data_IF_054645374975
#
_entry.id   IF_054645374975
#
_cell.length_a   1.000
_cell.length_b   1.000
_cell.length_c   1.000
_cell.angle_alpha   90.00
_cell.angle_beta   90.00
_cell.angle_gamma   90.00
#
_symmetry.space_group_name_H-M   'P 1'
#
loop_
_entity.id
_entity.type
_entity.pdbx_description
1 polymer ?
#
# COMPACT_ATOMS: atom_id res chain seq x y z
N UNK A 1 -17.90 -24.88 10.55
CA UNK A 1 -16.96 -25.74 11.39
C UNK A 1 -15.07 -25.58 11.50
N UNK A 2 -15.02 -24.42 10.96
CA UNK A 2 -13.65 -23.99 10.79
C UNK A 2 -13.55 -22.98 10.59
N UNK A 3 -12.74 -21.73 11.64
CA UNK A 3 -12.82 -20.09 11.04
C UNK A 3 -11.27 -19.81 11.12
N UNK A 4 -10.88 -19.10 10.22
CA UNK A 4 -9.62 -17.86 10.35
C UNK A 4 -9.88 -16.97 10.10
N UNK A 5 -9.48 -15.80 10.90
CA UNK A 5 -9.36 -14.22 10.80
C UNK A 5 -8.25 -14.22 10.19
N UNK A 6 -7.73 -13.35 9.06
CA UNK A 6 -6.38 -13.16 8.56
C UNK A 6 -5.94 -13.65 7.58
N UNK A 7 -4.61 -13.36 7.18
CA UNK A 7 -3.75 -13.68 6.22
C UNK A 7 -3.22 -15.31 7.00
N UNK A 8 -3.23 -16.45 6.23
CA UNK A 8 -2.58 -17.68 6.30
C UNK A 8 -3.24 -18.84 6.92
N UNK A 9 -2.23 -19.74 7.57
CA UNK A 9 -3.01 -21.34 7.68
C UNK A 9 -3.67 -21.51 6.58
N UNK A 10 -3.38 -21.91 5.85
CA UNK A 10 -3.47 -22.12 4.10
C UNK A 10 -4.04 -23.57 4.14
N UNK A 11 -3.00 -24.44 5.10
CA UNK A 11 -2.41 -25.92 5.09
C UNK A 11 -4.16 -26.67 6.32
N UNK A 12 -4.38 -25.36 7.33
CA UNK A 12 -5.18 -25.95 7.94
C UNK A 12 -6.61 -25.88 7.08
N UNK A 13 -6.88 -24.82 6.39
CA UNK A 13 -7.83 -24.22 6.06
C UNK A 13 -8.07 -25.42 4.70
N UNK A 14 -7.14 -25.52 3.69
CA UNK A 14 -7.23 -26.82 3.25
C UNK A 14 -7.63 -28.30 3.84
N UNK A 15 -7.16 -28.54 5.08
CA UNK A 15 -7.75 -30.11 5.53
C UNK A 15 -8.67 -29.74 6.04
N UNK A 16 -9.24 -29.02 6.11
CA UNK A 16 -11.12 -28.67 6.67
C UNK A 16 -12.06 -28.70 5.57
N UNK A 17 -11.06 -27.97 3.98
CA UNK A 17 -11.68 -28.12 2.95
C UNK A 17 -12.09 -29.66 2.58
N UNK A 18 -11.18 -30.74 2.91
CA UNK A 18 -11.16 -31.76 2.52
C UNK A 18 -11.64 -32.76 2.93
N UNK A 19 -11.80 -31.87 4.60
CA UNK A 19 -12.49 -32.92 5.58
C UNK A 19 -14.35 -33.03 5.12
N UNK A 20 -14.29 -31.65 5.26
CA UNK A 20 -16.06 -31.45 4.56
C UNK A 20 -16.22 -32.11 2.90
N UNK A 21 -15.30 -32.05 2.29
CA UNK A 21 -15.72 -32.72 0.84
C UNK A 21 -15.58 -34.15 1.22
N UNK A 22 -15.03 -34.86 2.16
CA UNK A 22 -15.07 -36.40 2.45
C UNK A 22 -16.77 -36.64 3.24
N UNK A 23 -16.77 -35.99 3.86
CA UNK A 23 -18.32 -36.22 4.81
C UNK A 23 -19.21 -36.14 3.23
N UNK A 24 -19.20 -35.18 2.53
CA UNK A 24 -19.90 -35.18 1.61
C UNK A 24 -20.00 -36.22 0.43
N UNK A 25 -19.16 -37.08 0.55
CA UNK A 25 -18.69 -37.94 -0.08
C UNK A 25 -18.54 -37.64 -1.59
N UNK A 26 -18.01 -36.24 -1.77
CA UNK A 26 -17.01 -35.68 -3.26
C UNK A 26 -15.81 -36.03 -3.03
N UNK A 27 -15.01 -36.35 -1.93
CA UNK A 27 -13.32 -36.74 -1.63
C UNK A 27 -13.75 -38.43 -2.10
N UNK A 28 -12.91 -38.87 -2.91
CA UNK A 28 -12.50 -40.51 -2.47
C UNK A 28 -10.98 -40.86 -2.44
N UNK A 29 -10.56 -40.24 -2.09
CA UNK A 29 -8.85 -39.90 -1.55
C UNK A 29 -8.58 -38.33 -1.36
N UNK A 30 -8.21 -38.25 0.14
CA UNK A 30 -7.29 -37.49 0.34
C UNK A 30 -6.27 -37.07 -0.23
N UNK A 31 -5.89 -35.65 -0.37
CA UNK A 31 -4.70 -35.34 -1.23
C UNK A 31 -4.17 -34.44 -0.15
N UNK A 32 -2.51 -35.13 -0.18
CA UNK A 32 -1.55 -34.02 0.44
C UNK A 32 -1.72 -32.58 0.52
N UNK A 33 -1.69 -32.34 1.61
CA UNK A 33 -1.84 -30.78 1.50
C UNK A 33 -0.29 -29.78 1.26
N UNK A 34 -0.13 -29.67 0.20
CA UNK A 34 1.22 -28.77 0.01
C UNK A 34 0.53 -27.21 -0.70
N UNK A 35 0.73 -26.24 0.31
CA UNK A 35 0.66 -24.93 0.39
C UNK A 35 1.95 -24.72 0.48
N UNK A 36 2.37 -23.22 -0.30
CA UNK A 36 3.42 -22.44 -0.31
C UNK A 36 3.69 -22.40 0.94
N UNK A 37 4.29 -22.04 1.65
CA UNK A 37 5.09 -21.34 2.67
C UNK A 37 4.76 -19.84 2.63
N UNK A 38 4.30 -19.48 3.38
CA UNK A 38 3.88 -18.38 3.21
C UNK A 38 4.86 -17.35 4.72
N UNK A 39 5.13 -16.34 4.71
CA UNK A 39 5.85 -15.55 5.52
C UNK A 39 5.55 -13.95 5.38
N UNK A 40 4.96 -13.46 6.55
CA UNK A 40 4.81 -12.12 6.53
C UNK A 40 5.82 -11.66 7.28
N UNK A 41 6.45 -10.67 5.92
CA UNK A 41 7.60 -9.37 6.45
C UNK A 41 7.24 -8.66 6.53
N UNK A 42 5.88 -7.91 6.37
CA UNK A 42 5.65 -6.60 6.54
C UNK A 42 5.21 -6.18 8.58
N UNK A 43 5.94 -5.05 8.72
CA UNK A 43 5.88 -4.80 10.30
C UNK A 43 4.80 -3.38 10.54
N UNK A 44 5.08 -2.68 9.11
CA UNK A 44 4.26 -1.41 9.04
C UNK A 44 2.88 -2.05 8.68
N UNK A 45 1.49 -1.12 9.30
CA UNK A 45 0.29 -1.94 9.19
C UNK A 45 -0.63 -1.30 7.79
N UNK A 46 -1.58 -1.89 7.11
CA UNK A 46 -2.14 -0.92 6.11
C UNK A 46 -2.90 0.65 6.39
N UNK A 47 -2.02 1.53 5.65
CA UNK A 47 -2.08 2.93 5.58
C UNK A 47 -2.64 3.75 5.06
N UNK A 48 -3.86 3.73 5.67
CA UNK A 48 -4.92 4.62 5.17
C UNK A 48 -4.40 6.33 4.52
N UNK A 49 -5.12 7.15 3.67
CA UNK A 49 -4.79 8.53 3.40
C UNK A 49 -6.12 9.15 3.54
N UNK A 50 -7.38 8.32 3.48
CA UNK A 50 -8.65 9.30 3.86
C UNK A 50 -8.84 9.58 5.24
N UNK A 51 -9.61 10.75 5.25
CA UNK A 51 -9.80 10.86 6.68
C UNK A 51 -10.46 10.31 7.91
N UNK A 52 -11.33 9.46 6.83
CA UNK A 52 -12.13 8.99 7.73
C UNK A 52 -11.39 7.51 8.72
N UNK A 53 -10.57 7.23 7.88
CA UNK A 53 -9.60 5.59 9.05
C UNK A 53 -7.95 6.09 8.95
N UNK A 54 -7.76 7.25 8.71
CA UNK A 54 -6.20 7.43 8.66
C UNK A 54 -5.78 7.72 10.18
N UNK A 55 -4.65 7.04 10.54
CA UNK A 55 -4.10 7.60 11.96
C UNK A 55 -2.46 7.60 12.07
N UNK A 56 -1.86 7.50 10.68
CA UNK A 56 -0.42 7.61 10.76
C UNK A 56 0.17 8.78 9.91
N UNK A 57 -0.53 10.08 10.07
CA UNK A 57 -0.57 10.99 9.54
C UNK A 57 0.91 11.79 10.33
N UNK A 58 1.96 12.19 9.84
CA UNK A 58 2.91 12.94 10.28
C UNK A 58 3.06 14.60 9.83
N UNK A 59 2.52 14.96 9.05
CA UNK A 59 2.62 16.26 8.79
C UNK A 59 1.99 17.20 9.92
N UNK A 60 2.76 18.73 10.35
CA UNK A 60 2.39 19.34 11.24
C UNK A 60 0.98 19.83 11.25
N UNK A 61 0.48 20.11 9.93
CA UNK A 61 -0.88 20.76 9.80
C UNK A 61 -2.02 19.88 10.46
N UNK A 62 -2.92 20.56 10.51
CA UNK A 62 -3.81 19.94 11.24
C UNK A 62 -4.88 19.74 9.46
N UNK A 63 -5.49 18.20 9.27
CA UNK A 63 -6.88 17.88 8.27
C UNK A 63 -7.76 18.54 8.49
N UNK A 64 -7.96 19.71 7.34
CA UNK A 64 -9.11 19.86 6.95
C UNK A 64 -9.80 19.27 6.10
N UNK A 65 -10.84 18.56 6.66
CA UNK A 65 -11.70 17.35 5.59
C UNK A 65 -12.38 18.44 4.16
N UNK A 66 -11.70 17.61 3.30
CA UNK A 66 -12.40 18.24 1.72
C UNK A 66 -11.83 19.72 1.39
N UNK A 67 -10.85 20.16 2.50
CA UNK A 67 -10.26 21.47 1.73
C UNK A 67 -8.71 21.24 1.25
N UNK A 68 -8.69 22.07 0.00
CA UNK A 68 -6.84 21.94 -0.01
C UNK A 68 -6.27 22.87 0.83
N UNK A 69 -5.30 22.16 1.05
CA UNK A 69 -4.77 22.35 1.71
C UNK A 69 -2.88 22.37 1.85
N UNK A 70 -2.13 23.74 2.11
CA UNK A 70 -1.01 23.23 1.86
C UNK A 70 -0.19 22.40 3.12
N UNK A 71 0.64 21.60 2.76
CA UNK A 71 1.26 20.45 3.85
C UNK A 71 2.87 20.56 3.85
N UNK A 72 3.66 20.15 4.85
CA UNK A 72 5.21 20.27 5.23
C UNK A 72 5.48 18.79 5.96
N UNK A 73 6.46 18.39 5.53
CA UNK A 73 7.00 16.75 6.01
C UNK A 73 7.70 17.71 7.25
N UNK A 74 7.56 16.79 7.98
CA UNK A 74 8.56 16.91 9.63
C UNK A 74 9.81 16.98 9.14
N UNK A 75 10.53 17.59 10.18
CA UNK A 75 12.44 17.36 10.15
C UNK A 75 12.59 15.96 10.22
N UNK A 76 11.96 15.26 11.07
CA UNK A 76 11.88 13.97 11.26
C UNK A 76 11.15 12.78 10.73
N UNK A 77 10.92 11.98 9.83
CA UNK A 77 10.00 11.10 9.86
C UNK A 77 9.79 10.11 11.04
N UNK A 78 8.51 10.01 11.51
CA UNK A 78 8.22 8.92 12.63
C UNK A 78 8.18 7.69 12.28
N UNK A 79 8.52 6.61 12.77
CA UNK A 79 8.49 5.17 12.46
C UNK A 79 6.43 4.88 12.02
N UNK A 80 7.00 4.45 10.93
CA UNK A 80 5.31 3.40 10.33
C UNK A 80 4.19 4.61 10.13
N UNK A 81 5.03 5.62 9.72
CA UNK A 81 3.88 7.21 9.13
C UNK A 81 4.23 7.29 8.03
N UNK A 82 3.59 7.95 7.31
CA UNK A 82 3.39 9.12 6.18
C UNK A 82 3.50 10.63 6.36
N UNK A 83 3.93 11.48 5.73
CA UNK A 83 3.73 12.80 5.33
C UNK A 83 3.31 13.21 4.40
N UNK A 84 2.82 14.63 3.87
CA UNK A 84 2.57 15.31 3.00
C UNK A 84 3.31 16.44 2.65
N UNK A 85 3.66 16.61 1.78
CA UNK A 85 4.75 18.24 1.06
C UNK A 85 3.55 18.74 -0.20
N UNK A 86 3.68 20.06 -0.13
CA UNK A 86 2.93 20.20 -1.15
C UNK A 86 1.40 20.27 -1.05
N UNK A 87 0.76 20.64 -1.96
CA UNK A 87 -0.82 20.99 -1.79
C UNK A 87 -1.82 19.90 -1.71
N UNK A 88 -2.69 19.53 -1.13
CA UNK A 88 -3.40 17.94 -0.99
C UNK A 88 -4.53 18.36 -0.67
N UNK A 89 -5.61 17.98 -0.85
CA UNK A 89 -7.19 17.86 -0.66
C UNK A 89 -7.85 16.45 0.11
N UNK A 90 -8.06 16.37 1.03
CA UNK A 90 -8.15 14.60 2.19
C UNK A 90 -9.75 14.83 1.89
N UNK A 91 -10.06 13.76 1.41
CA UNK A 91 -11.31 13.03 1.37
C UNK A 91 -12.05 12.18 2.45
N UNK A 92 -12.80 11.54 2.69
CA UNK A 92 -13.09 10.41 3.46
C UNK A 92 -12.12 9.10 3.41
N UNK A 93 -12.31 9.40 2.04
CA UNK A 93 -11.32 7.65 1.76
C UNK A 93 -10.05 7.76 0.69
N UNK A 94 -9.50 9.15 0.09
CA UNK A 94 -8.20 9.50 -0.41
C UNK A 94 -7.83 10.63 0.36
N UNK A 95 -6.63 10.80 -0.46
CA UNK A 95 -6.06 11.96 -0.88
C UNK A 95 -5.28 12.45 -2.09
N UNK A 96 -5.96 13.44 -2.37
CA UNK A 96 -5.63 13.99 -3.98
C UNK A 96 -4.88 14.84 -3.52
N UNK A 97 -3.55 14.60 -4.74
CA UNK A 97 -2.09 15.04 -4.86
C UNK A 97 -2.61 16.79 -6.04
N UNK A 98 -1.79 18.05 -5.52
CA UNK A 98 -1.89 18.52 -6.77
C UNK A 98 -0.60 18.54 -7.48
N UNK A 99 -0.23 19.29 -8.37
CA UNK A 99 1.39 19.65 -9.40
C UNK A 99 2.28 19.68 -8.48
N UNK A 100 3.05 18.74 -8.37
CA UNK A 100 4.29 19.44 -7.66
C UNK A 100 4.33 18.50 -6.14
N UNK A 101 3.11 18.09 -5.82
CA UNK A 101 3.18 17.89 -4.23
C UNK A 101 3.81 16.09 -4.57
N UNK A 102 4.44 16.39 -2.84
CA UNK A 102 4.96 15.01 -2.34
C UNK A 102 4.35 13.92 -1.08
N UNK A 103 4.76 12.77 -1.47
CA UNK A 103 4.36 12.13 -0.20
C UNK A 103 5.64 11.54 0.53
N UNK A 104 5.68 11.07 1.99
CA UNK A 104 7.02 10.34 2.45
C UNK A 104 6.21 9.07 3.61
N UNK A 105 6.62 8.77 3.40
CA UNK A 105 6.28 6.85 3.79
C UNK A 105 7.71 6.16 4.63
N UNK A 106 7.73 5.94 5.58
CA UNK A 106 8.82 5.85 7.06
C UNK A 106 8.02 4.11 6.98
N UNK A 107 8.35 3.19 6.21
CA UNK A 107 7.73 1.74 6.50
C UNK A 107 8.89 0.83 6.87
N UNK A 108 8.52 -0.27 6.90
CA UNK A 108 9.52 -1.56 7.94
C UNK A 108 8.86 -2.86 6.70
N UNK A 109 8.92 -3.36 5.63
CA UNK A 109 8.41 -4.42 4.71
C UNK A 109 9.41 -4.64 3.70
N UNK A 110 9.00 -6.17 3.12
CA UNK A 110 9.85 -6.27 2.03
C UNK A 110 9.46 -5.39 0.51
N UNK A 111 8.28 -5.64 0.39
CA UNK A 111 7.11 -4.74 -0.42
C UNK A 111 6.13 -4.00 -0.11
N UNK A 112 6.16 -2.80 -1.16
CA UNK A 112 5.29 -1.67 -0.78
C UNK A 112 4.21 -1.74 -2.25
N UNK A 113 3.16 -0.99 -1.51
CA UNK A 113 2.13 -1.29 -2.77
C UNK A 113 1.15 -0.01 -2.52
N UNK A 114 0.40 0.17 -3.11
CA UNK A 114 -0.27 1.88 -3.41
C UNK A 114 -1.72 1.35 -4.18
N UNK A 115 -2.86 1.67 -3.55
CA UNK A 115 -4.10 1.69 -4.05
C UNK A 115 -4.28 3.20 -4.50
N UNK A 116 -4.32 3.44 -5.84
CA UNK A 116 -4.61 4.52 -6.24
C UNK A 116 -5.18 4.35 -7.52
N UNK A 117 -5.75 5.69 -8.16
CA UNK A 117 -6.66 5.85 -9.49
C UNK A 117 -6.11 6.92 -10.37
N UNK A 118 -5.97 7.28 -11.52
CA UNK A 118 -6.13 8.89 -12.12
C UNK A 118 -7.66 9.62 -11.24
N UNK A 119 -7.64 10.56 -10.71
CA UNK A 119 -8.40 11.47 -10.83
C UNK A 119 -9.46 11.97 -11.94
N UNK A 120 -9.05 12.40 -13.28
CA UNK A 120 -9.65 12.37 -14.38
C UNK A 120 -9.14 11.16 -15.65
N UNK A 121 -10.03 10.93 -16.36
CA UNK A 121 -9.71 10.54 -17.65
C UNK A 121 -8.18 10.38 -17.69
N UNK A 122 -7.53 9.41 -18.15
CA UNK A 122 -5.89 9.64 -18.31
C UNK A 122 -5.46 8.67 -17.99
N UNK A 123 -4.00 9.26 -17.80
CA UNK A 123 -2.89 8.70 -17.21
C UNK A 123 -1.97 9.37 -16.19
N UNK A 124 -1.75 9.25 -15.21
CA UNK A 124 -1.43 10.11 -13.99
C UNK A 124 0.34 9.31 -13.48
N UNK A 125 1.13 10.16 -13.27
CA UNK A 125 2.69 9.61 -12.67
C UNK A 125 2.77 9.83 -11.62
N UNK A 126 3.73 9.24 -10.85
CA UNK A 126 4.28 9.01 -10.26
C UNK A 126 5.60 8.92 -9.97
N UNK A 127 6.33 9.29 -9.80
CA UNK A 127 8.02 9.09 -9.68
C UNK A 127 8.38 8.53 -8.62
N UNK A 128 8.94 8.19 -8.19
CA UNK A 128 9.41 6.95 -6.77
C UNK A 128 11.19 6.79 -6.19
N UNK A 129 10.97 7.20 -5.09
CA UNK A 129 12.46 7.08 -4.82
C UNK A 129 12.65 6.22 -3.42
N UNK A 130 13.32 5.40 -2.67
CA UNK A 130 13.79 4.81 -1.94
C UNK A 130 15.00 4.91 -0.98
N UNK A 131 15.07 6.09 -0.08
CA UNK A 131 16.06 6.46 0.15
C UNK A 131 16.86 7.64 -0.43
N UNK A 132 16.39 8.43 -1.04
CA UNK A 132 16.29 9.48 -1.86
C UNK A 132 17.12 9.20 -3.36
N UNK A 133 16.94 7.99 -3.49
CA UNK A 133 18.00 7.09 -4.97
C UNK A 133 16.55 6.19 -5.51
N UNK A 134 16.68 6.53 -6.69
CA UNK A 134 15.56 5.80 -7.80
C UNK A 134 16.23 4.26 -7.54
N UNK A 135 15.87 3.45 -6.81
CA UNK A 135 15.93 2.17 -6.47
C UNK A 135 14.79 1.08 -5.92
N UNK A 136 15.05 -0.04 -5.77
CA UNK A 136 14.18 -1.19 -5.41
C UNK A 136 12.88 -1.14 -5.76
N UNK A 137 12.98 -0.60 -7.21
CA UNK A 137 11.78 -0.68 -8.01
C UNK A 137 10.64 -1.98 -8.01
N UNK A 138 9.15 -2.03 -7.39
CA UNK A 138 8.16 -3.08 -7.57
C UNK A 138 7.70 -3.01 -9.15
N UNK A 139 7.28 -3.99 -9.39
CA UNK A 139 6.60 -4.39 -10.77
C UNK A 139 6.20 -3.06 -11.55
N UNK A 140 5.30 -2.60 -11.09
CA UNK A 140 4.73 -1.63 -11.66
C UNK A 140 5.82 0.21 -11.77
N UNK A 141 6.72 0.20 -11.59
CA UNK A 141 7.50 1.12 -11.53
C UNK A 141 8.74 0.82 -12.75
N UNK A 142 8.73 1.83 -13.85
CA UNK A 142 8.93 1.66 -15.15
C UNK A 142 9.97 3.08 -15.04
N UNK A 143 11.52 2.86 -15.20
CA UNK A 143 12.52 3.90 -14.96
C UNK A 143 12.18 5.03 -13.97
N UNK A 144 11.45 4.17 -12.89
CA UNK A 144 11.13 5.32 -11.55
C UNK A 144 10.54 6.11 -11.68
N UNK A 145 9.12 5.73 -12.67
CA UNK A 145 7.96 6.09 -12.84
C UNK A 145 6.59 4.88 -12.78
N UNK A 146 5.33 5.54 -11.74
CA UNK A 146 4.70 4.80 -11.91
C UNK A 146 3.68 5.11 -13.08
N UNK A 147 3.20 4.52 -13.47
CA UNK A 147 1.75 5.07 -14.70
C UNK A 147 0.43 4.54 -14.24
N UNK A 148 -0.19 5.22 -13.88
CA UNK A 148 -1.67 4.92 -13.31
C UNK A 148 -3.15 5.40 -14.21
N UNK A 149 -3.44 4.36 -14.02
CA UNK A 149 -3.80 4.38 -15.44
C UNK A 149 -5.62 3.85 -15.27
N UNK A 150 -5.82 3.16 -14.09
CA UNK A 150 -6.97 2.37 -13.47
C UNK A 150 -7.10 2.42 -12.07
N UNK A 151 -8.09 2.48 -11.38
CA UNK A 151 -8.60 2.18 -10.09
C UNK A 151 -7.54 0.58 -9.58
N UNK A 152 -6.54 0.36 -9.31
CA UNK A 152 -6.10 -0.75 -8.76
C UNK A 152 -4.46 -0.66 -7.54
N UNK A 153 -4.73 -2.00 -7.38
CA UNK A 153 -3.19 -2.04 -6.15
C UNK A 153 -1.90 -1.57 -7.26
N UNK A 154 -0.92 -0.70 -7.45
CA UNK A 154 0.61 -0.83 -7.99
C UNK A 154 1.47 -1.15 -7.21
N UNK A 155 2.27 -2.10 -7.31
CA UNK A 155 3.67 -3.01 -6.72
C UNK A 155 4.40 -1.75 -7.04
N UNK A 156 5.30 -1.18 -5.76
CA UNK A 156 5.77 0.16 -5.73
C UNK A 156 7.31 0.07 -5.47
N UNK A 157 7.68 -0.66 -4.32
CA UNK A 157 8.53 -0.51 -3.93
C UNK A 157 9.17 -3.12 -3.58
N UNK A 158 10.21 -3.29 -3.78
CA UNK A 158 10.31 -4.59 -4.41
C UNK A 158 11.75 -4.56 -3.56
N UNK A 159 12.05 -5.35 -1.96
CA UNK A 159 13.18 -5.42 -1.50
C UNK A 159 14.14 -6.94 -1.73
N UNK A 160 15.07 -7.09 -1.88
CA UNK A 160 15.42 -7.97 -1.65
C UNK A 160 15.38 -9.25 -0.38
N UNK A 161 15.94 -8.25 0.82
CA UNK A 161 15.57 -8.53 2.28
C UNK A 161 14.78 -7.23 2.59
N UNK A 162 13.56 -7.89 4.06
CA UNK A 162 12.78 -7.38 4.48
C UNK A 162 13.37 -6.25 5.19
N UNK A 163 12.96 -4.93 5.45
CA UNK A 163 13.95 -3.61 6.41
C UNK A 163 13.35 -2.49 6.12
N UNK A 164 13.50 -1.64 6.89
CA UNK A 164 13.45 -0.30 7.22
C UNK A 164 13.58 0.90 6.40
N UNK A 165 12.97 1.42 5.62
CA UNK A 165 13.17 2.37 4.46
C UNK A 165 12.42 3.71 4.13
N UNK A 166 12.85 4.76 3.64
CA UNK A 166 11.89 5.88 3.57
C UNK A 166 11.63 5.45 2.02
N UNK A 167 10.00 5.81 1.60
CA UNK A 167 9.90 5.82 0.32
C UNK A 167 9.30 7.24 0.18
N UNK A 168 10.18 8.07 -0.81
CA UNK A 168 9.50 9.56 -1.53
C UNK A 168 8.89 9.10 -2.54
N UNK A 169 7.85 9.85 -2.71
CA UNK A 169 6.31 9.48 -3.76
C UNK A 169 6.03 11.59 -4.70
N UNK A 170 7.01 11.61 -5.96
CA UNK A 170 6.45 12.60 -6.50
C UNK A 170 5.47 12.57 -7.29
N UNK A 171 4.59 13.69 -6.76
CA UNK A 171 3.14 14.07 -8.61
C UNK A 171 3.41 14.87 -9.52
N UNK A 172 4.07 14.65 -10.56
CA UNK A 172 4.98 15.99 -10.94
C UNK A 172 3.74 16.69 -11.87
N UNK A 173 2.52 15.81 -12.10
CA UNK A 173 1.45 16.25 -13.38
C UNK A 173 0.03 16.51 -11.92
N UNK A 174 0.12 16.21 -10.80
CA UNK A 174 -1.35 16.51 -10.12
C UNK A 174 -2.15 15.26 -10.73
N UNK A 175 -3.25 15.56 -10.02
CA UNK A 175 -4.34 14.37 -10.67
C UNK A 175 -4.66 12.87 -10.24
N UNK A 176 -4.44 12.96 -9.69
CA UNK A 176 -4.04 11.29 -8.66
C UNK A 176 -5.27 11.32 -7.30
N UNK A 177 -5.61 10.25 -7.61
CA UNK A 177 -6.10 9.99 -5.91
C UNK A 177 -5.24 8.62 -5.15
N UNK A 178 -5.17 9.00 -3.82
CA UNK A 178 -4.48 7.94 -3.41
C UNK A 178 -5.50 7.19 -2.09
N UNK A 179 -5.63 6.21 -1.71
CA UNK A 179 -6.49 5.69 -1.01
C UNK A 179 -5.87 5.08 0.26
N UNK A 180 -4.60 4.16 -0.12
CA UNK A 180 -3.58 3.11 1.08
C UNK A 180 -2.83 2.71 0.86
N UNK A 181 -1.84 2.72 1.33
CA UNK A 181 -0.41 1.49 1.32
C UNK A 181 -1.32 0.40 1.78
N UNK A 182 0.00 -0.74 1.34
CA UNK A 182 -0.85 -2.23 2.17
C UNK A 182 1.18 -2.66 1.56
N UNK A 183 1.19 -3.84 2.74
CA UNK A 183 3.10 -3.77 2.43
C UNK A 183 2.75 -5.63 2.69
N UNK A 184 4.18 -6.43 1.98
CA UNK A 184 4.53 -7.96 1.98
C UNK A 184 6.07 -8.08 2.56
#
# INVERSE_FOLDING_TARGET
RYTHFGEGKYDESEAAIQELLTEAGSLTTEKVVENPTYQTYAQTRETYLGYARMESLASPEKVLQDVTTLYTTPAIMPRDQFALAGTWQITPEYAAASVGAKLQLNFSSKSVFLVARPKTAGTAKIQVHVDGKPQFFGADVVEGTVQVTSDRLYSVVELSEPGRHTLELTFPEGEIELYAFTFG
#
